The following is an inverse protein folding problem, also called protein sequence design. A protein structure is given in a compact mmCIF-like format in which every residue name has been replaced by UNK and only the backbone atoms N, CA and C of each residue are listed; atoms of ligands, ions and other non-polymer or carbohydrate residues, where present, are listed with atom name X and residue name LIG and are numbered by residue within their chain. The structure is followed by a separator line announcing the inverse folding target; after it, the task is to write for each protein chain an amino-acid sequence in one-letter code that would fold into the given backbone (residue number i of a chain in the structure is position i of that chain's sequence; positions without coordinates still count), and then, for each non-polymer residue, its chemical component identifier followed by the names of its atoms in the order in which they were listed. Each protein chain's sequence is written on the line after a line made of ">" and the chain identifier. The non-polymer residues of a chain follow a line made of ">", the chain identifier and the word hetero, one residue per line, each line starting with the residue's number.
data_IF_146040933377
#
_entry.id   IF_146040933377
#
_cell.length_a   1.000
_cell.length_b   1.000
_cell.length_c   1.000
_cell.angle_alpha   90.00
_cell.angle_beta   90.00
_cell.angle_gamma   90.00
#
_symmetry.space_group_name_H-M   'P 1'
#
loop_
_entity.id
_entity.type
_entity.pdbx_description
1 polymer ?
#
# COMPACT_ATOMS: atom_id res chain seq x y z
N UNK A 1 -56.49 -96.56 -57.92
CA UNK A 1 -57.52 -96.12 -58.99
C UNK A 1 -57.31 -94.65 -60.06
N UNK A 2 -56.91 -95.18 -61.51
CA UNK A 2 -57.92 -95.18 -62.57
C UNK A 2 -58.79 -93.34 -62.40
N UNK A 3 -58.57 -93.09 -63.63
CA UNK A 3 -58.37 -93.32 -64.80
C UNK A 3 -58.12 -92.23 -65.80
N UNK A 4 -57.54 -92.84 -67.28
CA UNK A 4 -57.52 -91.74 -68.41
C UNK A 4 -58.58 -90.74 -68.33
N UNK A 5 -57.98 -89.01 -69.12
CA UNK A 5 -57.77 -89.18 -70.28
C UNK A 5 -59.59 -88.82 -71.12
N UNK A 6 -59.69 -87.94 -71.63
CA UNK A 6 -59.57 -87.14 -73.54
C UNK A 6 -60.26 -85.34 -73.67
N UNK A 7 -60.41 -84.81 -74.20
CA UNK A 7 -58.75 -84.27 -74.53
C UNK A 7 -59.68 -82.67 -75.42
N UNK A 8 -58.92 -82.12 -76.36
CA UNK A 8 -58.85 -80.91 -77.37
C UNK A 8 -59.28 -79.48 -77.02
N UNK A 9 -58.26 -79.03 -77.81
CA UNK A 9 -58.57 -77.58 -78.57
C UNK A 9 -58.13 -75.96 -77.57
N UNK A 10 -57.05 -75.53 -77.84
CA UNK A 10 -56.65 -74.34 -78.13
C UNK A 10 -57.90 -73.09 -78.13
N UNK A 11 -56.52 -72.14 -77.19
CA UNK A 11 -57.45 -70.65 -76.90
C UNK A 11 -56.65 -69.97 -75.49
N UNK A 12 -56.01 -68.88 -76.13
CA UNK A 12 -55.62 -67.51 -75.97
C UNK A 12 -54.95 -66.71 -74.59
N UNK A 13 -54.20 -66.39 -74.70
CA UNK A 13 -53.96 -64.88 -73.89
C UNK A 13 -53.44 -65.37 -71.89
N UNK A 14 -51.69 -64.36 -72.54
CA UNK A 14 -51.39 -63.94 -71.12
C UNK A 14 -50.45 -64.43 -70.29
N UNK A 15 -49.25 -63.65 -70.13
CA UNK A 15 -49.22 -62.61 -69.35
C UNK A 15 -48.02 -61.82 -69.20
N UNK A 16 -47.95 -60.26 -68.80
CA UNK A 16 -47.17 -59.45 -67.92
C UNK A 16 -45.80 -58.80 -68.35
N UNK A 17 -45.76 -57.75 -67.93
CA UNK A 17 -44.94 -56.71 -67.95
C UNK A 17 -43.94 -56.49 -66.85
N UNK A 18 -43.05 -55.61 -66.42
CA UNK A 18 -42.87 -54.76 -65.40
C UNK A 18 -43.16 -53.19 -66.33
N UNK A 19 -43.57 -52.69 -65.84
CA UNK A 19 -43.26 -51.04 -66.38
C UNK A 19 -42.51 -50.64 -64.86
N UNK A 20 -42.11 -49.52 -64.89
CA UNK A 20 -41.35 -48.45 -64.42
C UNK A 20 -42.09 -47.38 -65.32
N UNK A 21 -43.18 -46.51 -64.58
CA UNK A 21 -43.76 -45.44 -65.32
C UNK A 21 -42.67 -43.79 -64.67
N UNK A 22 -42.21 -43.10 -65.32
CA UNK A 22 -41.77 -41.74 -65.24
C UNK A 22 -42.86 -41.03 -65.02
N UNK A 23 -42.99 -40.53 -63.50
CA UNK A 23 -43.83 -40.12 -62.84
C UNK A 23 -43.84 -38.73 -63.83
N UNK A 24 -45.04 -37.94 -64.08
CA UNK A 24 -44.88 -36.33 -64.35
C UNK A 24 -44.80 -35.90 -63.22
N UNK A 25 -43.83 -34.61 -62.68
CA UNK A 25 -43.66 -33.96 -61.50
C UNK A 25 -44.49 -33.12 -61.54
N UNK A 26 -45.43 -33.22 -60.78
CA UNK A 26 -46.63 -31.93 -60.05
C UNK A 26 -46.01 -30.83 -60.32
N UNK A 27 -46.21 -30.02 -61.03
CA UNK A 27 -45.77 -28.13 -60.95
C UNK A 27 -46.36 -27.47 -59.58
N UNK A 28 -47.08 -28.11 -58.94
CA UNK A 28 -47.61 -28.13 -57.65
C UNK A 28 -46.43 -28.19 -56.19
N UNK A 29 -46.20 -29.16 -56.45
CA UNK A 29 -44.94 -29.64 -55.80
C UNK A 29 -43.64 -29.01 -56.37
N UNK A 30 -43.29 -28.79 -57.83
CA UNK A 30 -42.00 -28.12 -58.25
C UNK A 30 -42.20 -26.67 -57.30
N UNK A 31 -43.62 -25.63 -57.07
CA UNK A 31 -43.47 -24.52 -56.66
C UNK A 31 -43.51 -24.73 -55.49
N UNK A 32 -43.75 -25.47 -54.66
CA UNK A 32 -43.62 -26.28 -52.70
C UNK A 32 -42.34 -26.15 -52.77
N UNK A 33 -41.57 -26.94 -53.65
CA UNK A 33 -39.77 -27.17 -53.01
C UNK A 33 -39.24 -25.85 -54.06
N UNK A 34 -39.69 -24.94 -54.68
CA UNK A 34 -38.71 -23.94 -55.06
C UNK A 34 -39.13 -22.62 -54.09
N UNK A 35 -40.37 -22.68 -52.74
CA UNK A 35 -40.57 -22.18 -51.73
C UNK A 35 -39.48 -22.21 -50.75
N UNK A 36 -39.70 -23.53 -50.40
CA UNK A 36 -38.45 -24.09 -49.80
C UNK A 36 -37.00 -24.14 -49.56
N UNK A 37 -36.46 -23.51 -51.14
CA UNK A 37 -35.54 -23.72 -51.41
C UNK A 37 -35.37 -22.20 -51.20
N UNK A 38 -35.72 -21.03 -51.39
CA UNK A 38 -35.99 -19.82 -51.53
C UNK A 38 -36.14 -19.32 -49.77
N UNK A 39 -37.27 -20.10 -48.93
CA UNK A 39 -36.38 -19.33 -47.59
C UNK A 39 -35.63 -20.09 -46.84
N UNK A 40 -35.08 -21.18 -47.71
CA UNK A 40 -33.74 -21.86 -47.28
C UNK A 40 -32.41 -21.34 -47.09
N UNK A 41 -32.52 -21.14 -48.88
CA UNK A 41 -31.67 -19.74 -49.22
C UNK A 41 -31.53 -18.63 -48.36
N UNK A 42 -32.80 -17.37 -47.98
CA UNK A 42 -32.66 -16.50 -47.29
C UNK A 42 -32.57 -16.50 -46.27
N UNK A 43 -32.75 -18.05 -45.49
CA UNK A 43 -31.89 -17.83 -43.64
C UNK A 43 -30.97 -18.07 -44.47
N UNK A 44 -30.34 -18.81 -44.88
CA UNK A 44 -29.02 -18.74 -44.80
C UNK A 44 -28.06 -17.27 -45.45
N UNK A 45 -28.73 -16.69 -45.57
CA UNK A 45 -28.15 -14.96 -46.31
C UNK A 45 -28.63 -14.32 -45.05
N UNK A 46 -29.53 -14.52 -44.57
CA UNK A 46 -30.38 -13.56 -43.04
C UNK A 46 -29.21 -13.95 -42.04
N UNK A 47 -29.15 -15.67 -41.85
CA UNK A 47 -28.49 -15.97 -40.66
C UNK A 47 -26.12 -15.69 -41.17
N UNK A 48 -26.37 -15.44 -42.01
CA UNK A 48 -24.98 -15.30 -42.44
C UNK A 48 -24.86 -13.23 -42.20
N UNK A 49 -25.60 -12.72 -42.47
CA UNK A 49 -25.98 -11.16 -42.31
C UNK A 49 -26.01 -10.79 -40.66
N UNK A 50 -26.82 -11.31 -40.29
CA UNK A 50 -26.59 -11.45 -38.62
C UNK A 50 -25.58 -12.30 -38.12
N UNK A 51 -25.01 -13.00 -38.50
CA UNK A 51 -23.63 -13.21 -38.01
C UNK A 51 -21.96 -11.45 -38.32
N UNK A 52 -22.33 -11.88 -39.52
CA UNK A 52 -21.64 -10.37 -39.63
C UNK A 52 -21.73 -9.23 -38.70
N UNK A 53 -22.74 -8.82 -38.88
CA UNK A 53 -23.55 -7.83 -38.12
C UNK A 53 -23.17 -7.93 -36.43
N UNK A 54 -23.58 -9.33 -35.88
CA UNK A 54 -22.79 -9.46 -34.70
C UNK A 54 -21.43 -9.43 -34.29
N UNK A 55 -20.51 -9.61 -35.48
CA UNK A 55 -19.20 -9.60 -35.53
C UNK A 55 -18.60 -8.13 -35.13
N UNK A 56 -19.21 -7.34 -35.76
CA UNK A 56 -19.29 -5.83 -35.33
C UNK A 56 -19.42 -5.13 -34.39
N UNK A 57 -20.15 -5.75 -33.46
CA UNK A 57 -20.51 -5.49 -32.29
C UNK A 57 -19.52 -5.95 -31.19
N UNK A 58 -19.48 -7.68 -31.37
CA UNK A 58 -18.55 -8.33 -30.67
C UNK A 58 -17.09 -7.45 -31.05
N UNK A 59 -16.70 -6.68 -32.27
CA UNK A 59 -15.14 -6.27 -32.17
C UNK A 59 -14.59 -5.58 -30.95
N UNK A 60 -15.65 -4.38 -30.73
CA UNK A 60 -14.77 -3.59 -29.79
C UNK A 60 -15.27 -3.94 -28.29
N UNK A 61 -15.81 -5.40 -28.09
CA UNK A 61 -16.10 -5.73 -26.87
C UNK A 61 -14.31 -6.67 -26.48
N UNK A 62 -14.69 -7.58 -27.61
CA UNK A 62 -12.84 -8.59 -27.63
C UNK A 62 -11.61 -7.37 -28.02
N UNK A 63 -11.78 -6.30 -28.24
CA UNK A 63 -10.64 -5.24 -28.16
C UNK A 63 -9.60 -5.30 -27.39
N UNK A 64 -9.78 -5.92 -25.76
CA UNK A 64 -8.80 -5.99 -24.77
C UNK A 64 -9.46 -7.59 -24.25
N UNK A 65 -8.34 -7.81 -23.52
CA UNK A 65 -8.40 -9.08 -22.59
C UNK A 65 -9.46 -8.71 -21.19
N UNK A 66 -9.95 -7.42 -20.85
CA UNK A 66 -10.90 -7.25 -19.91
C UNK A 66 -12.27 -7.49 -20.60
N UNK A 67 -12.73 -7.47 -21.50
CA UNK A 67 -13.55 -7.67 -22.24
C UNK A 67 -14.49 -6.55 -22.08
N UNK A 68 -14.33 -5.50 -21.90
CA UNK A 68 -14.71 -4.14 -21.45
C UNK A 68 -14.86 -3.49 -22.86
N UNK A 69 -15.55 -2.95 -23.36
CA UNK A 69 -16.10 -1.94 -24.64
C UNK A 69 -15.16 -0.55 -24.85
N UNK A 70 -14.18 -0.41 -25.68
CA UNK A 70 -13.25 0.55 -25.48
C UNK A 70 -12.33 0.48 -24.24
N UNK A 71 -12.17 -0.01 -23.45
CA UNK A 71 -11.35 0.02 -22.24
C UNK A 71 -9.78 -0.53 -23.16
N UNK A 72 -8.96 0.83 -23.12
CA UNK A 72 -8.00 1.09 -23.28
C UNK A 72 -6.83 1.65 -22.64
N UNK A 73 -5.63 1.50 -22.98
CA UNK A 73 -4.18 2.16 -21.81
C UNK A 73 -4.46 3.36 -22.56
N UNK A 74 -4.70 4.02 -23.01
CA UNK A 74 -4.69 5.56 -23.71
C UNK A 74 -5.44 6.41 -22.88
N UNK A 75 -6.76 6.36 -22.03
CA UNK A 75 -7.47 7.01 -21.03
C UNK A 75 -8.35 6.10 -19.79
N UNK A 76 -8.65 5.26 -20.79
CA UNK A 76 -9.38 4.25 -19.93
C UNK A 76 -8.92 3.68 -18.42
N UNK A 77 -7.92 3.19 -18.84
CA UNK A 77 -7.06 2.37 -17.55
C UNK A 77 -6.24 3.56 -16.88
N UNK A 78 -6.21 4.60 -17.71
CA UNK A 78 -5.54 5.74 -16.28
C UNK A 78 -6.72 6.34 -15.30
N UNK A 79 -7.94 6.53 -16.10
CA UNK A 79 -9.20 6.74 -15.51
C UNK A 79 -9.50 6.00 -14.34
N UNK A 80 -9.86 4.92 -14.65
CA UNK A 80 -10.25 3.98 -13.42
C UNK A 80 -9.08 3.88 -12.25
N UNK A 81 -8.04 3.79 -12.36
CA UNK A 81 -7.08 3.93 -11.66
C UNK A 81 -7.19 5.34 -10.76
N UNK A 82 -6.82 6.10 -11.56
CA UNK A 82 -6.72 7.82 -10.64
C UNK A 82 -8.23 7.80 -9.76
N UNK A 83 -9.72 7.03 -10.40
CA UNK A 83 -10.77 7.71 -9.02
C UNK A 83 -10.49 6.76 -8.36
N UNK A 84 -9.67 5.47 -8.61
CA UNK A 84 -9.27 4.52 -7.45
C UNK A 84 -8.36 5.45 -6.50
N UNK A 85 -7.50 5.68 -6.90
CA UNK A 85 -6.00 6.63 -6.26
C UNK A 85 -6.54 7.66 -5.79
N UNK A 86 -7.67 8.39 -6.39
CA UNK A 86 -8.14 9.43 -5.34
C UNK A 86 -9.23 8.86 -4.34
N UNK A 87 -9.83 8.14 -4.12
CA UNK A 87 -11.06 7.54 -3.38
C UNK A 87 -9.67 7.03 -1.94
N UNK A 88 -8.53 6.11 -2.31
CA UNK A 88 -7.77 5.68 -1.29
C UNK A 88 -7.06 7.13 -0.85
N UNK A 89 -6.86 8.13 -1.57
CA UNK A 89 -6.24 9.39 -0.88
C UNK A 89 -6.92 9.73 0.06
N UNK A 90 -8.30 9.78 0.14
CA UNK A 90 -8.85 10.49 0.73
C UNK A 90 -9.61 9.43 2.23
N UNK A 91 -8.83 8.07 2.39
CA UNK A 91 -9.19 7.68 3.41
C UNK A 91 -10.70 6.34 3.34
N UNK A 92 -10.89 6.28 2.35
CA UNK A 92 -11.45 5.53 2.13
C UNK A 92 -10.91 4.11 1.86
N UNK A 93 -11.04 3.06 2.71
CA UNK A 93 -10.10 2.01 2.96
C UNK A 93 -10.66 1.15 3.25
N UNK A 94 -12.20 1.26 3.61
CA UNK A 94 -13.35 0.45 3.62
C UNK A 94 -14.15 -0.41 2.59
N UNK A 95 -14.48 -1.45 2.50
CA UNK A 95 -15.45 -2.60 1.43
C UNK A 95 -16.38 -1.55 1.38
N UNK A 96 -16.46 -0.79 0.25
CA UNK A 96 -17.47 0.09 -0.32
C UNK A 96 -17.68 -0.47 -1.96
N UNK A 97 -19.07 -0.09 -2.28
CA UNK A 97 -19.58 0.04 -3.60
C UNK A 97 -19.34 1.20 -4.57
N UNK A 98 -18.38 1.82 -5.24
CA UNK A 98 -17.98 2.85 -5.75
C UNK A 98 -18.78 2.93 -7.15
N UNK A 99 -19.47 3.58 -7.29
CA UNK A 99 -20.58 3.41 -9.14
C UNK A 99 -19.57 4.74 -9.72
N UNK A 100 -19.41 4.42 -10.68
CA UNK A 100 -17.74 4.52 -11.62
C UNK A 100 -18.29 5.40 -12.68
N UNK A 101 -19.94 5.80 -12.79
CA UNK A 101 -20.84 6.94 -13.40
C UNK A 101 -20.94 7.96 -13.13
N UNK A 102 -21.04 7.89 -11.61
CA UNK A 102 -21.65 9.15 -10.86
C UNK A 102 -20.57 10.50 -10.54
N UNK A 103 -21.41 11.60 -10.68
CA UNK A 103 -20.69 12.64 -10.69
C UNK A 103 -19.67 12.79 -9.38
N UNK A 104 -19.69 12.22 -8.38
CA UNK A 104 -18.91 11.73 -7.39
C UNK A 104 -17.20 11.28 -7.76
N UNK A 105 -17.48 10.63 -8.68
CA UNK A 105 -16.01 10.11 -9.84
C UNK A 105 -15.52 10.53 -10.64
N UNK A 106 -16.26 11.69 -11.20
CA UNK A 106 -15.83 12.86 -12.09
C UNK A 106 -14.83 13.56 -11.95
N UNK A 107 -13.82 12.83 -12.37
CA UNK A 107 -12.16 13.83 -12.29
C UNK A 107 -11.92 14.99 -13.16
N UNK A 108 -11.52 15.70 -12.99
CA UNK A 108 -11.04 17.38 -13.98
C UNK A 108 -9.76 17.13 -15.04
N UNK A 109 -9.28 15.93 -15.02
CA UNK A 109 -8.61 15.32 -16.17
C UNK A 109 -9.14 14.97 -17.65
N UNK A 110 -8.04 15.27 -18.21
CA UNK A 110 -8.76 15.15 -19.60
C UNK A 110 -7.92 13.02 -19.81
N UNK A 111 -8.80 12.66 -20.30
CA UNK A 111 -8.21 11.04 -20.94
C UNK A 111 -8.65 10.85 -22.24
N UNK A 112 -8.96 12.12 -23.09
CA UNK A 112 -9.37 11.37 -24.46
C UNK A 112 -8.09 11.97 -25.17
N UNK A 113 -7.02 11.75 -24.62
CA UNK A 113 -5.84 12.50 -25.39
C UNK A 113 -4.90 10.83 -25.81
N UNK A 114 -4.26 10.98 -26.48
CA UNK A 114 -3.34 9.89 -27.00
C UNK A 114 -2.37 9.33 -25.87
N UNK A 115 -1.87 9.53 -25.05
CA UNK A 115 -1.63 9.19 -23.59
C UNK A 115 -2.35 10.21 -22.67
N UNK A 116 -2.20 9.65 -21.80
CA UNK A 116 -2.36 9.72 -20.11
C UNK A 116 -1.41 8.77 -18.98
N UNK A 117 -1.39 9.64 -18.38
CA UNK A 117 -0.55 9.18 -17.00
C UNK A 117 -1.52 8.50 -15.84
N UNK A 118 -0.66 7.77 -14.67
CA UNK A 118 -1.65 7.81 -13.71
C UNK A 118 -1.14 8.53 -12.71
N UNK A 119 -2.04 9.44 -12.04
CA UNK A 119 -1.81 9.95 -10.76
C UNK A 119 -1.73 9.47 -9.54
N UNK A 120 0.10 9.61 -9.13
CA UNK A 120 0.31 8.70 -8.07
C UNK A 120 0.03 9.28 -6.84
N UNK A 121 -0.18 8.36 -5.73
CA UNK A 121 0.05 8.62 -4.32
C UNK A 121 1.23 8.63 -3.71
N UNK A 122 2.14 9.75 -3.81
CA UNK A 122 3.16 9.55 -3.23
C UNK A 122 3.42 8.97 -1.38
N UNK A 123 2.33 9.46 -0.80
CA UNK A 123 2.30 9.02 0.49
C UNK A 123 1.56 7.92 0.79
N UNK A 124 1.19 7.16 -0.32
CA UNK A 124 0.55 5.82 0.42
C UNK A 124 1.53 4.76 1.07
N UNK A 125 2.46 4.78 0.71
CA UNK A 125 3.50 3.58 1.04
C UNK A 125 3.57 3.96 2.71
N UNK A 126 3.21 5.08 3.08
CA UNK A 126 4.28 5.72 4.50
C UNK A 126 2.63 5.52 5.40
N UNK A 127 1.58 6.09 4.95
CA UNK A 127 0.23 5.99 5.24
C UNK A 127 -0.19 4.33 6.02
N UNK A 128 -0.06 3.67 4.71
CA UNK A 128 -0.40 2.36 4.92
C UNK A 128 0.72 1.82 6.35
N UNK A 129 1.68 2.11 5.74
CA UNK A 129 2.91 1.48 7.05
C UNK A 129 3.05 1.44 8.53
N UNK A 130 2.82 3.10 8.37
CA UNK A 130 3.22 3.76 9.87
C UNK A 130 1.91 3.95 10.63
N UNK A 131 0.73 3.68 9.95
CA UNK A 131 -0.68 3.45 10.82
C UNK A 131 -0.44 2.46 11.83
N UNK A 132 -1.29 2.34 12.62
CA UNK A 132 -1.51 0.77 13.62
C UNK A 132 -1.76 0.06 12.67
N UNK A 133 -0.88 -1.27 12.69
CA UNK A 133 -1.15 -2.53 12.57
C UNK A 133 -1.94 -3.62 13.70
N UNK A 134 -2.85 -4.18 13.20
CA UNK A 134 -2.99 -5.74 13.69
C UNK A 134 -2.10 -6.65 14.51
N UNK A 135 -1.72 -6.87 15.62
CA UNK A 135 -1.06 -7.67 16.19
C UNK A 135 -0.40 -8.93 15.19
N UNK A 136 -1.40 -9.53 14.62
CA UNK A 136 -1.17 -10.94 13.82
C UNK A 136 -0.42 -10.60 12.81
N UNK A 137 -0.58 -9.31 11.67
CA UNK A 137 0.12 -8.83 10.50
C UNK A 137 1.15 -8.69 11.32
N UNK A 138 1.75 -8.19 12.18
CA UNK A 138 3.15 -7.55 13.24
C UNK A 138 3.85 -8.91 13.07
N UNK A 139 3.19 -9.62 13.74
CA UNK A 139 3.67 -11.40 14.01
C UNK A 139 3.90 -11.85 13.16
N UNK A 140 3.73 -11.77 11.91
CA UNK A 140 3.59 -12.68 10.73
C UNK A 140 4.55 -11.99 9.97
N UNK A 141 4.83 -10.74 9.80
CA UNK A 141 5.83 -9.76 9.39
C UNK A 141 6.93 -9.61 9.97
N UNK A 142 7.08 -9.64 10.87
CA UNK A 142 8.52 -9.84 12.37
C UNK A 142 9.29 -11.46 11.47
N UNK A 143 8.59 -12.88 11.90
CA UNK A 143 8.70 -13.98 11.77
C UNK A 143 9.22 -14.64 10.15
N UNK A 144 8.37 -13.39 9.06
CA UNK A 144 8.86 -13.11 7.53
C UNK A 144 10.47 -12.69 7.46
N UNK A 145 10.97 -12.15 8.50
CA UNK A 145 12.05 -11.44 8.16
C UNK A 145 13.02 -11.88 8.64
N UNK A 146 14.48 -11.83 8.44
CA UNK A 146 15.80 -12.03 8.94
C UNK A 146 15.87 -11.10 10.44
N UNK A 147 16.77 -11.53 11.13
CA UNK A 147 17.04 -10.50 12.60
C UNK A 147 17.39 -8.97 12.05
N UNK A 148 18.21 -9.29 11.21
CA UNK A 148 18.89 -7.98 9.94
C UNK A 148 18.10 -7.18 9.94
N UNK A 149 16.91 -7.85 9.05
CA UNK A 149 15.95 -6.45 8.60
C UNK A 149 15.04 -5.90 9.49
N UNK A 150 14.68 -6.86 10.28
CA UNK A 150 14.19 -6.70 11.55
C UNK A 150 14.62 -5.15 12.53
N UNK A 151 15.77 -5.45 13.31
CA UNK A 151 16.77 -4.86 13.80
C UNK A 151 17.35 -3.43 12.64
N UNK A 152 16.99 -3.52 11.77
CA UNK A 152 16.63 -2.13 10.16
C UNK A 152 15.68 -1.45 10.62
N UNK A 153 14.91 -1.55 11.03
CA UNK A 153 13.48 -1.29 11.27
C UNK A 153 13.93 -0.10 12.19
N UNK A 154 13.80 1.02 12.25
CA UNK A 154 13.78 2.28 13.32
C UNK A 154 12.91 2.33 14.03
N UNK A 155 13.15 1.86 15.38
CA UNK A 155 11.72 1.68 16.56
C UNK A 155 12.65 1.52 17.63
N UNK A 156 12.12 3.02 18.09
CA UNK A 156 13.18 3.31 19.48
C UNK A 156 12.46 2.92 20.65
N UNK A 157 13.25 1.38 20.87
CA UNK A 157 12.52 0.65 21.76
C UNK A 157 12.29 1.62 23.69
N UNK A 158 11.48 0.95 24.15
CA UNK A 158 10.78 1.43 26.00
C UNK A 158 10.90 0.72 26.31
N UNK A 159 11.22 -0.74 26.27
CA UNK A 159 11.59 -1.93 27.28
C UNK A 159 11.70 -2.65 26.51
N UNK A 160 12.83 -3.82 27.44
CA UNK A 160 13.14 -4.99 27.37
C UNK A 160 12.44 -5.86 27.01
N UNK A 161 11.17 -6.69 27.95
CA UNK A 161 10.12 -7.16 27.83
C UNK A 161 8.84 -7.04 27.86
N UNK A 162 7.98 -7.28 27.69
CA UNK A 162 6.26 -7.72 27.86
C UNK A 162 5.63 -7.13 28.94
N UNK A 163 6.53 -7.26 30.30
CA UNK A 163 5.96 -6.92 31.33
C UNK A 163 6.48 -5.94 31.79
N UNK A 164 7.07 -4.41 31.07
CA UNK A 164 7.61 -3.84 31.42
C UNK A 164 8.54 -3.55 32.70
N UNK A 165 9.54 -4.53 33.07
CA UNK A 165 10.12 -4.73 34.39
C UNK A 165 11.41 -3.96 33.63
N UNK A 166 11.97 -4.58 32.93
CA UNK A 166 13.26 -2.89 32.10
C UNK A 166 12.72 -2.33 31.39
N UNK A 167 13.51 -1.29 31.86
CA UNK A 167 13.73 -0.43 30.88
C UNK A 167 14.37 0.15 30.17
N UNK A 168 14.57 0.16 28.86
CA UNK A 168 15.79 1.08 27.34
C UNK A 168 15.63 1.59 26.85
N UNK A 169 14.66 3.15 27.22
CA UNK A 169 15.00 4.00 26.56
C UNK A 169 15.86 5.15 26.84
N UNK A 170 16.03 5.66 25.46
CA UNK A 170 17.46 6.65 25.60
C UNK A 170 17.94 7.53 26.99
N UNK A 171 16.55 8.36 26.94
CA UNK A 171 16.57 9.04 28.49
C UNK A 171 15.83 8.97 29.03
N UNK A 172 15.26 9.28 30.99
CA UNK A 172 14.84 9.61 31.90
C UNK A 172 13.21 9.92 31.03
N UNK A 173 13.54 11.21 30.73
CA UNK A 173 12.53 11.75 30.05
C UNK A 173 11.46 10.76 28.91
N UNK A 174 12.08 10.60 28.08
CA UNK A 174 11.55 9.33 27.21
C UNK A 174 10.97 8.36 28.11
N UNK A 175 11.66 7.75 28.75
CA UNK A 175 10.90 6.88 28.96
C UNK A 175 9.66 6.70 30.43
N UNK A 176 9.85 7.93 30.81
CA UNK A 176 8.39 8.28 30.92
C UNK A 176 7.02 8.84 30.58
N UNK A 177 7.43 9.26 29.13
CA UNK A 177 6.67 9.19 28.37
C UNK A 177 6.57 7.72 27.27
N UNK A 178 7.15 7.38 27.61
CA UNK A 178 6.62 5.31 26.74
C UNK A 178 5.53 5.09 28.06
N UNK A 179 5.99 5.14 29.26
CA UNK A 179 4.91 4.64 30.22
C UNK A 179 3.38 5.61 30.33
N UNK A 180 2.99 6.72 29.89
CA UNK A 180 2.41 7.46 29.40
C UNK A 180 1.16 7.15 28.33
N UNK A 181 2.33 6.86 27.23
CA UNK A 181 1.74 6.93 25.68
C UNK A 181 2.09 5.41 25.01
N UNK A 182 2.74 4.79 25.54
CA UNK A 182 3.62 3.36 24.45
C UNK A 182 3.17 2.49 25.34
N UNK A 183 2.06 2.13 25.68
CA UNK A 183 2.17 0.97 26.93
C UNK A 183 1.24 -0.40 26.47
N UNK A 184 0.49 0.10 25.30
CA UNK A 184 -0.46 -0.30 24.19
C UNK A 184 0.20 -0.67 22.80
N UNK A 185 1.56 -0.42 22.46
CA UNK A 185 1.99 -0.67 21.10
C UNK A 185 3.40 -1.15 21.38
N UNK A 186 3.09 -2.71 20.70
CA UNK A 186 3.77 -3.67 20.86
C UNK A 186 5.07 -3.65 19.97
N UNK A 187 5.23 -2.73 19.17
CA UNK A 187 6.38 -2.19 18.65
C UNK A 187 7.47 -1.71 19.44
N UNK A 188 7.34 -0.78 20.85
CA UNK A 188 7.98 -0.75 22.22
C UNK A 188 8.66 -1.35 22.61
N UNK A 189 8.70 -2.51 22.70
CA UNK A 189 8.90 -4.29 22.91
C UNK A 189 10.00 -4.67 22.27
N UNK A 190 11.01 -4.72 23.41
CA UNK A 190 12.53 -5.34 22.70
C UNK A 190 11.43 -6.92 22.27
N UNK A 191 11.25 -7.56 23.58
CA UNK A 191 10.44 -8.81 23.62
C UNK A 191 9.73 -9.73 22.59
N UNK A 192 9.09 -8.26 21.86
CA UNK A 192 8.30 -8.81 20.41
C UNK A 192 8.59 -9.04 19.41
N UNK A 193 9.74 -8.24 19.37
CA UNK A 193 10.85 -8.82 18.51
C UNK A 193 11.74 -10.01 18.90
N UNK A 194 12.75 -10.39 20.15
CA UNK A 194 12.46 -11.17 19.89
C UNK A 194 11.96 -12.72 20.32
N UNK A 195 11.10 -12.67 20.64
CA UNK A 195 10.40 -13.63 20.65
C UNK A 195 9.68 -14.35 18.87
N UNK A 196 10.12 -13.31 18.08
CA UNK A 196 9.77 -13.60 16.80
C UNK A 196 10.68 -14.03 15.77
N UNK A 197 11.57 -14.15 16.33
CA UNK A 197 12.92 -13.88 15.72
C UNK A 197 13.22 -15.75 15.83
N UNK A 198 14.07 -15.83 14.76
CA UNK A 198 14.65 -17.26 14.69
C UNK A 198 15.67 -17.59 15.53
N UNK A 199 16.01 -18.76 16.44
CA UNK A 199 16.74 -18.75 17.43
C UNK A 199 18.37 -19.01 17.31
N UNK A 200 18.72 -19.24 15.63
CA UNK A 200 19.74 -19.89 15.19
C UNK A 200 20.27 -17.95 15.08
N UNK A 201 19.76 -16.84 14.20
CA UNK A 201 19.83 -15.76 13.79
C UNK A 201 20.07 -15.19 15.41
N UNK A 202 19.49 -15.03 16.34
CA UNK A 202 19.40 -14.97 17.82
C UNK A 202 21.07 -14.79 18.46
N UNK A 203 21.34 -16.29 18.41
CA UNK A 203 22.33 -16.82 18.78
C UNK A 203 23.96 -16.58 17.80
N UNK A 204 23.58 -16.32 16.62
CA UNK A 204 25.00 -16.88 15.40
C UNK A 204 25.04 -15.40 14.53
N UNK A 205 23.72 -14.69 14.22
CA UNK A 205 23.83 -13.68 13.72
C UNK A 205 24.79 -12.55 14.37
N UNK A 206 25.59 -11.30 13.32
CA UNK A 206 26.21 -10.31 14.22
C UNK A 206 25.30 -9.58 14.72
N UNK A 207 24.07 -9.44 14.53
CA UNK A 207 23.43 -8.34 15.72
C UNK A 207 22.82 -9.34 16.88
N UNK A 208 22.81 -10.89 16.63
CA UNK A 208 22.62 -12.30 18.04
C UNK A 208 23.77 -11.81 18.69
N UNK A 209 24.78 -11.60 18.38
CA UNK A 209 25.90 -11.20 18.87
C UNK A 209 26.09 -9.73 19.82
N UNK A 210 25.76 -8.86 19.36
CA UNK A 210 25.49 -7.43 19.86
C UNK A 210 24.69 -7.54 20.56
N UNK A 211 23.33 -7.99 20.59
CA UNK A 211 22.01 -8.18 21.28
C UNK A 211 22.94 -8.74 22.89
N UNK A 212 23.29 -9.94 22.38
CA UNK A 212 23.67 -10.70 23.67
C UNK A 212 24.80 -10.26 24.40
N UNK A 213 25.46 -9.32 24.16
CA UNK A 213 26.50 -8.50 24.83
C UNK A 213 25.81 -7.20 25.31
N UNK A 214 25.05 -6.09 24.68
CA UNK A 214 24.83 -5.12 25.13
C UNK A 214 22.84 -5.44 25.78
N UNK A 215 22.88 -6.26 25.54
CA UNK A 215 21.56 -6.44 26.11
C UNK A 215 21.25 -7.69 27.49
N UNK A 216 21.24 -9.06 27.07
CA UNK A 216 20.90 -10.46 27.31
C UNK A 216 22.34 -10.84 27.74
N UNK A 217 23.34 -10.44 28.34
CA UNK A 217 24.26 -10.20 29.04
C UNK A 217 24.16 -8.89 30.49
N UNK A 218 23.84 -8.02 30.25
CA UNK A 218 23.36 -7.66 31.29
C UNK A 218 22.36 -7.64 31.93
N UNK A 219 21.03 -7.96 31.64
CA UNK A 219 20.25 -8.45 32.03
C UNK A 219 20.30 -9.79 33.06
N UNK A 220 21.32 -10.54 33.31
CA UNK A 220 21.56 -11.16 34.29
C UNK A 220 22.41 -10.61 35.50
N UNK A 221 22.08 -9.44 35.38
CA UNK A 221 22.98 -8.50 36.48
C UNK A 221 21.61 -8.13 37.08
N UNK A 222 20.34 -8.24 36.78
CA UNK A 222 19.17 -7.37 37.39
C UNK A 222 18.22 -8.54 38.21
N UNK A 223 17.36 -8.23 38.98
CA UNK A 223 16.86 -9.04 39.79
C UNK A 223 15.89 -9.51 38.68
N UNK A 224 15.61 -10.77 38.81
CA UNK A 224 14.43 -11.11 37.83
C UNK A 224 14.92 -11.14 36.20
N UNK A 225 16.05 -10.95 35.75
CA UNK A 225 17.02 -10.58 34.68
C UNK A 225 17.24 -12.48 34.35
N UNK A 226 17.71 -12.83 34.55
CA UNK A 226 18.14 -14.22 34.38
C UNK A 226 17.14 -15.00 34.17
N UNK A 227 15.78 -15.32 34.71
CA UNK A 227 14.72 -15.71 35.03
C UNK A 227 14.01 -15.67 33.29
N UNK A 228 14.29 -14.12 32.88
CA UNK A 228 13.61 -13.63 31.92
C UNK A 228 14.25 -13.99 30.52
N UNK A 229 15.78 -14.20 30.71
CA UNK A 229 16.86 -14.42 29.73
C UNK A 229 16.53 -16.06 28.95
N UNK A 230 16.48 -16.91 30.25
CA UNK A 230 16.25 -18.56 30.48
C UNK A 230 14.30 -18.33 30.00
N UNK A 231 13.55 -17.67 30.35
CA UNK A 231 12.38 -17.96 29.47
C UNK A 231 12.26 -17.78 27.63
N UNK A 232 13.27 -16.43 27.44
CA UNK A 232 13.14 -16.27 26.41
C UNK A 232 14.12 -17.47 25.03
N UNK A 233 14.93 -18.07 26.06
CA UNK A 233 15.66 -19.01 25.18
C UNK A 233 15.08 -20.58 25.22
N UNK A 234 14.19 -20.19 25.98
CA UNK A 234 12.85 -21.90 25.91
C UNK A 234 12.18 -21.50 24.96
N UNK A 235 11.91 -20.25 24.60
CA UNK A 235 10.33 -20.26 23.39
C UNK A 235 10.57 -20.80 22.43
N UNK A 236 9.64 -21.98 22.16
CA UNK A 236 9.53 -22.36 20.88
C UNK A 236 8.37 -21.53 20.12
N UNK A 237 8.23 -20.73 18.79
CA UNK A 237 7.46 -20.09 17.99
C UNK A 237 5.80 -21.10 18.13
N UNK A 238 4.95 -20.28 19.16
CA UNK A 238 3.66 -20.58 19.00
C UNK A 238 3.20 -20.76 17.75
N UNK A 239 1.70 -20.94 17.90
CA UNK A 239 1.24 -20.08 16.52
C UNK A 239 0.60 -18.80 16.25
N UNK A 240 0.53 -17.93 15.24
CA UNK A 240 0.73 -16.92 15.04
C UNK A 240 -0.29 -16.18 16.21
N UNK A 241 -2.10 -16.93 16.65
CA UNK A 241 -3.23 -16.37 16.97
C UNK A 241 -2.68 -16.56 18.55
N UNK A 242 -1.77 -17.19 18.88
CA UNK A 242 -1.15 -17.80 20.46
C UNK A 242 -0.59 -16.67 20.93
N UNK A 243 0.86 -16.39 19.60
CA UNK A 243 1.87 -15.46 19.93
C UNK A 243 0.74 -14.12 20.27
N UNK A 244 -0.18 -13.47 19.87
CA UNK A 244 -1.11 -12.75 19.53
C UNK A 244 -1.74 -13.06 20.72
N UNK A 245 -2.28 -14.00 21.47
CA UNK A 245 -3.34 -14.02 22.97
C UNK A 245 -1.85 -13.52 24.00
N UNK A 246 -0.50 -14.12 24.15
CA UNK A 246 0.39 -13.49 25.27
C UNK A 246 0.47 -12.08 24.98
N UNK A 247 0.46 -11.36 23.67
CA UNK A 247 0.72 -9.84 23.32
C UNK A 247 -0.78 -9.17 24.61
N UNK A 248 -1.71 -9.66 24.23
CA UNK A 248 -2.58 -9.24 24.19
C UNK A 248 -3.03 -9.14 26.02
N UNK A 249 -2.60 -10.41 26.29
CA UNK A 249 -2.63 -10.63 28.11
C UNK A 249 -1.35 -9.53 28.88
N UNK A 250 -0.79 -9.17 28.00
CA UNK A 250 0.27 -8.01 28.39
C UNK A 250 -0.43 -6.71 28.33
N UNK A 251 -1.77 -6.83 27.42
CA UNK A 251 -2.28 -4.80 27.33
C UNK A 251 -1.80 -4.51 25.98
N UNK A 252 -1.43 -5.17 25.29
CA UNK A 252 -0.61 -4.85 23.72
C UNK A 252 -1.75 -4.98 23.11
N UNK A 253 -2.07 -3.49 22.01
CA UNK A 253 -3.51 -3.68 20.89
C UNK A 253 -3.15 -3.49 19.98
N UNK A 254 -1.56 -2.49 19.21
CA UNK A 254 -1.79 -2.65 18.20
C UNK A 254 0.34 -2.54 17.86
N UNK A 255 0.43 -2.67 16.67
CA UNK A 255 2.06 -2.32 16.00
C UNK A 255 1.88 -1.19 15.53
N UNK A 256 2.73 -0.44 15.80
CA UNK A 256 2.70 0.68 15.13
C UNK A 256 4.70 1.39 15.40
N UNK A 257 4.85 1.47 13.84
CA UNK A 257 6.28 1.88 14.06
C UNK A 257 6.95 3.29 14.10
N UNK A 258 7.71 4.25 14.24
CA UNK A 258 7.91 5.66 14.20
C UNK A 258 8.25 5.90 12.78
N UNK A 259 8.27 7.39 12.74
CA UNK A 259 8.02 7.82 11.62
C UNK A 259 9.49 7.81 10.96
N UNK A 260 9.77 8.19 9.85
CA UNK A 260 11.27 7.61 9.52
C UNK A 260 11.62 8.36 8.06
N UNK A 261 12.71 8.75 7.47
CA UNK A 261 13.11 8.89 5.71
C UNK A 261 14.52 8.62 5.73
N UNK A 262 14.99 7.67 6.59
CA UNK A 262 16.22 6.56 6.09
C UNK A 262 15.74 5.58 4.89
N UNK A 263 14.46 4.81 5.09
CA UNK A 263 13.85 3.87 3.95
C UNK A 263 12.59 4.40 3.38
N UNK A 264 12.69 4.64 1.71
CA UNK A 264 11.34 4.76 1.36
C UNK A 264 10.82 3.44 1.14
N UNK A 265 9.62 3.11 2.13
CA UNK A 265 8.34 2.46 2.07
C UNK A 265 8.09 2.32 0.32
N UNK A 266 8.08 0.85 -0.10
CA UNK A 266 7.23 0.91 -1.44
C UNK A 266 5.91 -0.06 -1.44
N UNK A 267 5.46 0.32 -2.41
CA UNK A 267 3.74 -0.19 -2.37
C UNK A 267 3.62 -0.92 -3.62
N UNK A 268 2.88 -2.03 -3.83
CA UNK A 268 2.44 -2.15 -5.20
C UNK A 268 0.68 -2.83 -5.18
N UNK A 269 -0.06 -1.77 -5.51
CA UNK A 269 -1.43 -2.04 -5.38
C UNK A 269 -1.69 -2.02 -7.34
N UNK A 270 -3.22 -3.11 -7.08
CA UNK A 270 -3.36 -3.34 -8.14
C UNK A 270 -5.28 -3.42 -7.64
N UNK A 271 -5.95 -3.16 -8.67
CA UNK A 271 -7.09 -3.82 -9.12
C UNK A 271 -7.55 -4.87 -9.98
N UNK A 272 -8.23 -5.61 -9.82
CA UNK A 272 -8.75 -6.54 -10.33
C UNK A 272 -10.48 -6.75 -10.85
N UNK A 273 -10.42 -6.31 -12.33
CA UNK A 273 -11.72 -6.11 -12.73
C UNK A 273 -11.59 -7.34 -13.56
N UNK A 274 -13.23 -7.87 -13.02
CA UNK A 274 -14.26 -9.03 -13.12
C UNK A 274 -15.16 -9.11 -14.32
N UNK A 275 -15.10 -9.69 -15.64
CA UNK A 275 -15.73 -9.77 -16.94
C UNK A 275 -16.88 -9.92 -16.58
N UNK A 276 -18.51 -9.62 -17.00
CA UNK A 276 -19.52 -10.51 -17.51
C UNK A 276 -19.68 -11.89 -17.35
N UNK A 277 -17.92 -12.45 -18.34
CA UNK A 277 -18.04 -13.78 -18.21
C UNK A 277 -17.32 -14.42 -17.03
N UNK A 278 -17.37 -13.83 -16.56
CA UNK A 278 -16.52 -14.24 -15.07
C UNK A 278 -14.95 -14.04 -15.17
N UNK A 279 -14.28 -13.61 -15.90
CA UNK A 279 -12.68 -13.38 -16.31
C UNK A 279 -12.30 -12.48 -14.87
N UNK A 280 -11.31 -12.87 -14.43
CA UNK A 280 -10.51 -11.61 -13.74
C UNK A 280 -9.10 -11.77 -14.15
N UNK A 281 -8.81 -10.19 -14.39
CA UNK A 281 -7.74 -9.70 -14.78
C UNK A 281 -7.10 -8.69 -13.88
N UNK A 282 -5.88 -8.38 -13.86
CA UNK A 282 -5.22 -7.12 -13.20
C UNK A 282 -4.77 -5.92 -13.71
N UNK A 283 -4.70 -4.79 -13.10
CA UNK A 283 -4.62 -3.71 -13.62
C UNK A 283 -3.09 -3.14 -12.61
N UNK A 284 -2.06 -2.71 -12.52
CA UNK A 284 -1.61 -1.94 -11.89
C UNK A 284 -2.04 -0.24 -11.75
N UNK A 285 -2.10 0.09 -10.60
CA UNK A 285 -2.69 1.84 -10.38
C UNK A 285 -1.95 2.56 -9.49
N UNK A 286 -0.99 1.69 -9.15
CA UNK A 286 0.45 2.68 -8.12
C UNK A 286 1.18 1.61 -7.85
N UNK A 287 2.53 1.77 -8.39
CA UNK A 287 4.06 1.51 -7.77
C UNK A 287 4.94 2.68 -7.16
N UNK A 288 5.43 2.48 -5.94
CA UNK A 288 6.68 2.90 -4.98
C UNK A 288 7.40 2.00 -4.63
N UNK A 289 8.93 2.04 -5.65
CA UNK A 289 10.07 1.16 -4.94
C UNK A 289 10.43 1.38 -3.63
N UNK A 290 10.85 0.22 -3.37
CA UNK A 290 11.47 0.30 -1.37
C UNK A 290 12.89 1.08 -2.56
N UNK A 291 13.15 1.88 -1.56
CA UNK A 291 14.35 2.65 -1.74
C UNK A 291 15.07 3.11 -0.43
N UNK A 292 16.76 2.23 -0.56
CA UNK A 292 17.75 2.75 0.51
C UNK A 292 17.87 3.93 0.12
N UNK A 293 17.79 4.85 1.44
CA UNK A 293 17.95 6.56 0.69
C UNK A 293 19.89 6.46 1.31
N UNK A 294 20.20 7.38 0.85
CA UNK A 294 21.75 7.94 1.13
C UNK A 294 21.83 8.34 2.71
N UNK A 295 23.11 8.55 2.80
CA UNK A 295 23.16 8.50 4.35
C UNK A 295 22.98 10.41 4.69
N UNK A 296 23.72 11.31 3.67
CA UNK A 296 23.46 12.38 3.53
C UNK A 296 21.88 12.56 3.04
N UNK A 297 20.87 11.96 3.03
CA UNK A 297 19.59 12.58 2.53
C UNK A 297 18.80 11.84 4.01
N UNK A 298 19.23 10.95 5.46
CA UNK A 298 18.59 10.77 6.19
C UNK A 298 18.79 11.78 7.32
N UNK A 299 17.56 12.91 6.89
CA UNK A 299 17.25 13.58 8.59
C UNK A 299 16.66 13.07 9.76
N UNK A 300 15.73 11.90 9.63
CA UNK A 300 15.02 11.63 10.58
C UNK A 300 16.26 10.83 11.57
N UNK A 301 17.18 10.58 11.79
CA UNK A 301 18.36 10.22 12.18
C UNK A 301 18.66 10.77 13.52
N UNK A 302 18.22 12.39 13.61
CA UNK A 302 18.13 12.61 14.61
C UNK A 302 16.85 12.85 15.61
N UNK A 303 16.02 12.26 15.08
CA UNK A 303 14.63 11.93 15.84
C UNK A 303 15.17 10.70 16.67
N UNK A 304 15.42 9.16 16.40
CA UNK A 304 16.60 8.13 16.61
C UNK A 304 17.54 7.59 15.45
N UNK A 305 18.72 7.35 15.83
CA UNK A 305 19.33 6.49 14.94
C UNK A 305 19.45 4.97 15.05
N UNK A 306 18.31 4.15 15.48
CA UNK A 306 17.66 3.10 14.80
C UNK A 306 18.49 2.09 15.97
N UNK A 307 17.91 0.96 15.79
CA UNK A 307 18.70 0.21 17.09
C UNK A 307 19.42 -0.37 17.03
N UNK A 308 19.81 -1.10 15.51
CA UNK A 308 21.54 -1.45 15.08
C UNK A 308 22.52 -0.45 15.88
N UNK A 309 22.25 1.32 15.72
CA UNK A 309 23.26 2.01 15.97
C UNK A 309 23.50 2.09 17.58
N UNK A 310 22.58 1.59 18.28
CA UNK A 310 22.64 1.62 19.77
C UNK A 310 23.05 0.60 20.19
N UNK A 311 22.87 -0.30 19.66
CA UNK A 311 23.62 -1.69 19.64
C UNK A 311 25.20 -1.18 19.38
N UNK A 312 25.62 -0.70 18.38
CA UNK A 312 27.01 -0.30 17.79
C UNK A 312 27.71 0.78 18.73
N UNK A 313 27.11 1.65 19.29
CA UNK A 313 27.41 2.78 20.39
C UNK A 313 27.72 2.02 21.44
N UNK A 314 26.95 1.30 21.93
CA UNK A 314 26.74 0.51 23.39
C UNK A 314 27.88 0.06 23.10
N UNK A 315 28.46 -1.12 22.06
CA UNK A 315 29.73 -1.74 22.38
C UNK A 315 30.56 -1.07 22.47
N UNK A 316 31.12 0.16 21.69
CA UNK A 316 31.78 1.13 21.31
C UNK A 316 32.42 1.55 22.89
N UNK A 317 31.62 1.92 23.77
CA UNK A 317 31.52 2.80 24.56
C UNK A 317 31.49 2.07 26.01
N UNK A 318 31.44 0.10 25.82
CA UNK A 318 31.50 -1.05 26.69
C UNK A 318 30.39 -0.53 27.82
N UNK A 319 29.25 -0.16 27.50
CA UNK A 319 27.92 0.25 28.15
C UNK A 319 26.87 -0.70 27.52
N UNK A 320 25.77 -1.12 28.53
CA UNK A 320 24.52 -1.58 28.42
C UNK A 320 23.43 -0.39 28.22
N UNK A 321 22.61 -1.40 26.68
CA UNK A 321 21.36 -0.77 26.86
C UNK A 321 20.25 -0.74 28.21
N UNK A 322 19.96 -1.64 28.95
CA UNK A 322 18.77 -1.55 29.67
C UNK A 322 19.55 -0.88 30.71
N UNK A 323 18.47 -0.35 31.09
CA UNK A 323 18.58 0.88 32.36
C UNK A 323 18.77 -0.04 33.47
N UNK A 324 19.64 0.85 34.34
CA UNK A 324 19.37 0.34 36.10
C UNK A 324 20.47 -1.39 36.34
N UNK A 325 20.90 -0.97 34.81
CA UNK A 325 22.83 -2.03 34.90
C UNK A 325 23.49 -0.63 35.21
N UNK A 326 24.84 -1.50 35.96
CA UNK A 326 25.59 -0.66 36.37
C UNK A 326 26.42 0.13 35.16
N UNK A 327 26.74 -0.50 34.08
CA UNK A 327 27.32 0.15 32.70
C UNK A 327 26.38 0.57 31.96
N UNK A 328 24.79 0.95 32.21
CA UNK A 328 24.08 1.73 31.40
C UNK A 328 24.61 2.96 30.92
N UNK A 329 24.20 3.53 29.20
CA UNK A 329 25.10 4.17 28.92
C UNK A 329 24.95 5.87 29.46
N UNK A 330 23.79 6.09 29.98
CA UNK A 330 23.83 7.54 31.00
C UNK A 330 24.24 7.55 31.86
N UNK A 331 24.26 6.21 32.82
CA UNK A 331 25.43 6.15 33.86
C UNK A 331 26.54 5.99 33.53
N UNK A 332 27.52 5.71 32.82
CA UNK A 332 28.69 6.03 32.32
C UNK A 332 28.90 7.37 31.94
N UNK A 333 28.24 8.18 32.14
CA UNK A 333 28.00 9.62 31.90
C UNK A 333 28.33 9.87 30.77
N UNK A 334 27.87 9.09 29.29
CA UNK A 334 27.48 9.35 28.05
C UNK A 334 26.35 10.13 27.80
N UNK A 335 25.68 10.98 26.64
CA UNK A 335 24.75 11.19 26.28
C UNK A 335 24.54 11.28 25.04
N UNK A 336 23.39 10.64 24.33
CA UNK A 336 23.33 9.91 23.14
C UNK A 336 22.72 11.19 22.33
N UNK A 337 22.28 12.26 22.81
CA UNK A 337 22.21 13.83 21.30
C UNK A 337 23.21 14.03 21.34
N UNK A 338 24.23 14.73 22.43
CA UNK A 338 26.03 14.97 22.21
C UNK A 338 26.85 14.46 21.60
N UNK A 339 26.82 12.87 21.83
CA UNK A 339 27.75 11.81 21.34
C UNK A 339 27.42 11.66 19.88
N UNK A 340 26.59 11.67 19.60
CA UNK A 340 26.40 11.58 18.15
C UNK A 340 26.06 13.31 17.62
N UNK A 341 25.94 14.21 17.78
CA UNK A 341 25.48 15.19 17.23
C UNK A 341 26.89 16.05 17.16
N UNK A 342 27.77 16.05 18.49
CA UNK A 342 28.49 16.73 18.68
C UNK A 342 28.27 17.81 19.72
N UNK A 343 28.94 18.73 20.23
CA UNK A 343 28.73 19.89 21.31
C UNK A 343 27.78 20.98 20.04
N UNK A 344 27.06 20.77 18.65
CA UNK A 344 26.71 22.22 17.86
C UNK A 344 26.03 23.27 18.94
N UNK A 345 26.44 23.69 18.62
CA UNK A 345 26.22 25.69 18.82
C UNK A 345 25.38 26.95 17.89
N UNK A 346 23.91 26.24 17.85
CA UNK A 346 23.16 27.13 16.81
C UNK A 346 22.05 27.81 17.49
N UNK A 347 21.57 28.77 16.65
CA UNK A 347 20.38 28.89 17.46
C UNK A 347 19.05 27.99 17.14
N UNK A 348 19.26 27.28 15.64
CA UNK A 348 18.07 26.07 15.65
C UNK A 348 18.55 25.52 16.83
N UNK A 349 19.76 24.39 17.22
CA UNK A 349 19.63 23.14 18.12
C UNK A 349 19.38 23.87 19.54
N UNK A 350 19.78 25.06 20.04
CA UNK A 350 18.94 25.73 21.00
C UNK A 350 17.93 25.62 21.29
N UNK A 351 17.10 26.30 20.22
CA UNK A 351 15.85 26.64 20.28
C UNK A 351 15.03 24.87 20.21
N UNK A 352 15.26 23.84 19.26
CA UNK A 352 14.96 22.57 19.72
C UNK A 352 15.44 21.81 20.98
N UNK A 353 16.21 21.69 21.29
CA UNK A 353 16.70 21.17 22.65
C UNK A 353 15.70 21.81 24.47
N UNK A 354 15.34 23.09 23.75
CA UNK A 354 14.69 24.05 25.17
C UNK A 354 13.61 23.72 24.72
N UNK A 355 12.60 23.27 23.41
CA UNK A 355 11.07 23.03 23.31
C UNK A 355 10.77 21.70 23.01
N UNK A 356 11.43 20.86 22.67
CA UNK A 356 11.81 19.12 22.16
C UNK A 356 12.11 18.65 23.06
N UNK A 357 13.23 19.03 23.72
CA UNK A 357 14.10 18.09 24.66
C UNK A 357 15.60 17.46 23.26
N UNK A 358 16.28 16.80 23.94
CA UNK A 358 17.40 16.55 23.23
C UNK A 358 17.13 15.52 22.21
N UNK A 359 17.92 15.45 21.19
CA UNK A 359 17.81 14.46 20.23
C UNK A 359 18.07 13.61 20.52
N UNK A 360 17.79 12.28 19.12
CA UNK A 360 17.39 10.58 19.39
C UNK A 360 16.79 10.45 20.35
N UNK A 361 15.95 11.02 21.49
CA UNK A 361 15.26 11.07 22.44
C UNK A 361 13.61 11.64 21.88
N UNK A 362 13.32 11.61 20.27
CA UNK A 362 12.02 12.46 20.05
C UNK A 362 11.31 10.98 19.32
N UNK A 363 9.51 11.28 20.07
CA UNK A 363 8.66 10.43 19.78
C UNK A 363 8.32 10.83 18.26
N UNK A 364 8.00 10.51 17.24
CA UNK A 364 6.95 10.72 15.90
C UNK A 364 6.27 9.77 14.91
N UNK A 365 5.20 10.63 15.06
CA UNK A 365 3.86 9.92 14.38
C UNK A 365 3.60 10.36 12.90
N UNK A 366 2.73 9.54 12.04
CA UNK A 366 2.23 10.08 10.63
C UNK A 366 0.91 10.62 11.55
N UNK A 367 0.77 11.72 10.93
CA UNK A 367 -0.44 12.30 11.66
C UNK A 367 -1.24 12.24 10.16
N UNK A 368 -2.17 11.58 10.04
CA UNK A 368 -3.78 11.59 9.07
C UNK A 368 -4.32 12.79 8.67
N UNK A 369 -4.97 13.27 7.54
CA UNK A 369 -5.57 14.37 7.11
C UNK A 369 -6.62 13.96 8.08
N UNK A 370 -7.67 15.56 8.83
CA UNK A 370 -8.67 15.24 9.62
C UNK A 370 -9.84 14.74 8.98
N UNK A 371 -11.03 13.80 9.36
CA UNK A 371 -12.07 13.21 7.99
C UNK A 371 -12.78 14.80 7.82
N UNK A 372 -12.70 15.88 8.69
CA UNK A 372 -13.45 16.86 8.17
C UNK A 372 -12.40 17.84 7.14
N UNK A 373 -11.52 17.73 7.15
CA UNK A 373 -10.72 18.33 5.84
C UNK A 373 -11.04 17.63 4.65
N UNK A 374 -11.03 16.58 4.64
CA UNK A 374 -11.36 15.59 3.83
C UNK A 374 -12.77 15.52 3.36
N UNK A 375 -13.26 15.97 4.18
CA UNK A 375 -15.10 15.92 3.67
C UNK A 375 -15.14 17.66 3.50
N UNK A 376 -14.16 18.22 3.40
CA UNK A 376 -14.67 19.28 2.91
C UNK A 376 -13.45 19.77 1.14
N UNK A 377 -12.60 18.55 0.90
CA UNK A 377 -12.09 18.73 -0.22
C UNK A 377 -12.93 18.21 -1.05
N UNK A 378 -13.89 16.82 -0.53
CA UNK A 378 -14.70 15.98 -1.15
C UNK A 378 -15.90 17.31 -1.67
N UNK A 379 -16.44 17.78 -0.87
CA UNK A 379 -17.75 18.91 -1.44
C UNK A 379 -17.18 19.52 -2.03
N UNK A 380 -15.93 20.71 -2.19
CA UNK A 380 -15.54 21.11 -2.79
C UNK A 380 -15.25 20.55 -4.64
N UNK A 381 -15.22 19.58 -4.47
CA UNK A 381 -14.82 18.57 -5.80
C UNK A 381 -15.93 18.31 -6.22
N UNK A 382 -16.95 17.79 -5.79
CA UNK A 382 -18.37 17.52 -6.34
C UNK A 382 -18.77 18.59 -6.34
N UNK A 383 -19.01 19.61 -5.97
CA UNK A 383 -18.97 21.42 -6.72
C UNK A 383 -19.07 21.56 -7.56
N UNK A 384 -17.23 21.74 -8.11
CA UNK A 384 -16.65 21.74 -9.17
C UNK A 384 -16.68 20.78 -10.47
N UNK A 385 -16.83 19.71 -10.43
CA UNK A 385 -17.37 19.02 -11.23
C UNK A 385 -18.37 19.06 -11.65
N UNK A 386 -19.51 19.20 -11.07
CA UNK A 386 -20.88 19.65 -11.01
C UNK A 386 -21.57 20.93 -11.94
N UNK A 387 -20.38 22.37 -11.38
CA UNK A 387 -20.08 23.28 -12.14
C UNK A 387 -19.61 23.49 -13.68
N UNK A 388 -18.50 22.75 -13.82
CA UNK A 388 -17.91 21.92 -14.99
C UNK A 388 -18.79 21.61 -16.37
N UNK A 389 -19.93 20.40 -15.89
CA UNK A 389 -20.96 19.88 -16.35
C UNK A 389 -21.94 20.89 -16.82
N UNK A 390 -22.30 21.69 -15.72
CA UNK A 390 -23.45 22.55 -16.07
C UNK A 390 -23.39 23.79 -16.86
N UNK A 391 -21.88 24.29 -16.89
CA UNK A 391 -21.67 25.02 -17.58
C UNK A 391 -20.59 24.99 -18.52
N UNK A 392 -20.18 25.40 -20.02
CA UNK A 392 -19.50 25.21 -21.12
C UNK A 392 -18.20 26.44 -20.83
N UNK A 393 -18.78 27.54 -20.54
CA UNK A 393 -17.78 29.01 -20.54
C UNK A 393 -17.38 28.63 -18.93
N UNK A 394 -17.90 27.97 -17.65
CA UNK A 394 -17.10 27.99 -16.87
C UNK A 394 -15.94 26.86 -16.94
N UNK A 395 -16.46 25.74 -17.60
CA UNK A 395 -15.67 24.59 -17.94
C UNK A 395 -13.91 25.11 -18.24
N UNK A 396 -14.45 26.33 -19.82
CA UNK A 396 -13.54 26.53 -20.74
C UNK A 396 -12.48 27.59 -19.77
N UNK A 397 -12.86 27.91 -18.53
CA UNK A 397 -12.30 29.10 -17.96
C UNK A 397 -11.04 28.23 -16.72
N UNK A 398 -11.89 27.30 -16.10
CA UNK A 398 -11.17 26.43 -15.28
C UNK A 398 -9.86 25.90 -15.94
N UNK A 399 -9.94 25.15 -16.98
CA UNK A 399 -8.96 24.72 -17.68
C UNK A 399 -7.99 25.34 -18.48
N UNK A 400 -8.12 26.65 -18.97
CA UNK A 400 -7.37 27.87 -18.82
C UNK A 400 -7.00 28.55 -17.55
N UNK A 401 -7.52 27.93 -16.46
CA UNK A 401 -6.46 28.72 -15.07
C UNK A 401 -6.11 27.70 -14.58
N UNK A 402 -6.46 26.45 -14.63
CA UNK A 402 -5.83 25.52 -13.56
C UNK A 402 -4.37 24.78 -14.81
N UNK A 403 -2.98 24.68 -14.53
CA UNK A 403 -1.82 24.55 -14.86
C UNK A 403 -2.43 22.52 -14.70
N UNK A 404 -1.94 21.61 -15.99
CA UNK A 404 -2.44 20.93 -16.04
C UNK A 404 -1.63 19.62 -14.73
N UNK A 405 0.07 20.54 -14.05
CA UNK A 405 0.44 20.24 -13.07
C UNK A 405 0.38 20.79 -11.92
N UNK A 406 -1.03 21.63 -12.20
CA UNK A 406 -1.75 22.25 -10.98
C UNK A 406 -1.00 23.35 -10.23
N UNK A 407 -0.91 24.09 -9.22
CA UNK A 407 -0.65 25.10 -9.13
C UNK A 407 0.68 25.11 -7.68
N UNK A 408 1.91 25.30 -7.96
CA UNK A 408 1.99 25.25 -6.52
C UNK A 408 2.51 26.59 -6.04
N UNK A 409 1.76 26.62 -4.20
CA UNK A 409 1.34 27.97 -3.71
C UNK A 409 2.37 27.75 -2.47
N UNK A 410 3.46 28.63 -2.14
CA UNK A 410 4.15 28.51 -0.72
C UNK A 410 3.29 29.16 0.60
N UNK A 411 2.39 28.35 1.50
CA UNK A 411 1.53 28.81 2.09
C UNK A 411 2.76 28.87 3.91
N UNK A 412 2.19 30.27 3.78
CA UNK A 412 2.75 30.80 5.28
C UNK A 412 2.03 30.94 6.17
N UNK A 413 1.77 30.00 7.12
CA UNK A 413 0.83 30.43 8.55
C UNK A 413 1.65 32.48 9.15
N UNK A 414 0.27 33.29 9.16
CA UNK A 414 0.38 34.48 9.64
C UNK A 414 1.45 34.31 10.32
N UNK A 415 1.03 33.38 11.44
CA UNK A 415 1.45 33.53 13.20
C UNK A 415 3.05 33.46 12.52
N UNK A 416 3.83 32.82 11.38
CA UNK A 416 5.10 33.07 10.92
C UNK A 416 5.67 33.89 10.03
N UNK A 417 4.99 35.14 9.85
CA UNK A 417 5.28 35.94 9.71
C UNK A 417 5.30 37.25 10.62
N UNK A 418 6.34 38.58 10.80
CA UNK A 418 6.47 39.00 11.96
C UNK A 418 7.90 40.39 11.66
N UNK A 419 7.55 41.71 12.33
CA UNK A 419 8.89 42.33 12.32
C UNK A 419 10.07 41.65 13.12
N UNK A 420 11.32 41.85 12.66
CA UNK A 420 11.88 41.21 13.35
C UNK A 420 12.56 39.83 13.77
N UNK A 421 11.79 39.06 12.95
CA UNK A 421 12.20 37.60 13.16
C UNK A 421 13.11 37.26 12.28
N UNK A 422 13.79 36.31 13.09
CA UNK A 422 15.00 35.95 12.18
C UNK A 422 14.69 34.22 12.81
N UNK A 423 14.98 33.71 11.11
CA UNK A 423 14.59 32.33 10.31
C UNK A 423 15.87 31.12 10.18
N UNK A 424 16.15 30.23 11.07
CA UNK A 424 17.06 29.45 11.20
C UNK A 424 16.99 28.26 10.20
N UNK A 425 15.93 28.28 9.91
CA UNK A 425 15.06 26.85 9.33
C UNK A 425 13.68 26.70 9.47
N UNK A 426 12.99 25.90 8.43
CA UNK A 426 11.72 25.29 8.66
C UNK A 426 11.37 24.38 9.01
N UNK A 427 12.82 22.82 9.10
CA UNK A 427 12.48 21.59 9.35
C UNK A 427 13.47 21.68 10.94
N UNK A 428 13.22 21.18 12.49
CA UNK A 428 13.68 20.95 13.07
C UNK A 428 14.84 20.12 13.68
N UNK A 429 14.83 19.51 12.17
CA UNK A 429 16.01 18.52 12.70
C UNK A 429 17.24 19.41 11.59
N UNK A 430 16.96 19.89 11.12
CA UNK A 430 17.79 20.93 10.41
C UNK A 430 18.25 21.86 10.78
N UNK A 431 18.86 21.58 12.12
CA UNK A 431 19.43 22.51 13.02
C UNK A 431 20.87 23.11 12.88
N UNK A 432 21.35 22.90 12.20
CA UNK A 432 22.86 23.37 11.80
C UNK A 432 23.37 24.44 11.13
N UNK A 433 22.47 25.27 10.38
CA UNK A 433 22.36 26.25 9.63
C UNK A 433 22.74 27.55 10.84
N UNK A 434 23.88 28.39 10.85
CA UNK A 434 24.23 29.31 11.18
C UNK A 434 23.93 30.66 11.31
N UNK A 435 23.61 30.86 9.93
CA UNK A 435 23.42 32.23 9.31
C UNK A 435 21.92 32.28 8.96
N UNK A 436 20.90 33.17 9.74
CA UNK A 436 19.50 33.54 9.61
C UNK A 436 19.02 33.97 8.73
N UNK A 437 17.98 33.92 7.71
CA UNK A 437 17.32 34.47 7.10
C UNK A 437 16.14 35.52 7.01
N UNK A 438 15.72 36.19 6.49
CA UNK A 438 14.88 37.51 6.68
C UNK A 438 13.59 36.46 6.32
N UNK A 439 13.39 35.61 6.12
CA UNK A 439 11.93 34.82 5.62
C UNK A 439 11.81 32.93 6.01
N UNK A 440 10.49 33.00 6.34
CA UNK A 440 10.09 31.76 6.96
C UNK A 440 10.53 30.72 5.33
N UNK A 441 11.27 29.71 6.03
CA UNK A 441 11.66 28.44 5.10
C UNK A 441 11.25 27.63 4.97
N UNK A 442 10.97 26.87 4.15
CA UNK A 442 10.14 25.28 3.89
C UNK A 442 10.43 24.81 5.06
N UNK A 443 8.97 24.10 5.27
CA UNK A 443 8.76 23.17 6.76
C UNK A 443 9.04 22.11 6.54
N UNK A 444 9.24 21.20 7.28
CA UNK A 444 9.56 19.71 7.28
C UNK A 444 9.34 19.32 6.21
N UNK A 445 10.06 18.39 5.44
CA UNK A 445 10.02 17.66 4.69
C UNK A 445 10.10 16.03 4.52
N UNK A 446 9.13 15.20 4.02
CA UNK A 446 10.07 13.85 4.09
C UNK A 446 11.08 13.66 3.31
N UNK A 447 11.63 14.10 2.38
CA UNK A 447 12.42 14.19 1.07
C UNK A 447 14.05 15.27 1.71
N UNK A 448 13.54 16.14 2.45
CA UNK A 448 14.52 17.25 3.33
C UNK A 448 15.95 16.41 3.72
N UNK A 449 17.08 16.57 3.14
CA UNK A 449 18.36 16.12 3.62
C UNK A 449 19.08 17.39 4.56
N UNK A 450 18.39 18.34 4.66
CA UNK A 450 19.31 19.50 5.80
C UNK A 450 20.91 20.01 4.97
N UNK A 451 20.62 20.01 3.58
CA UNK A 451 21.61 20.08 2.99
C UNK A 451 21.84 21.73 2.49
N UNK A 452 20.76 22.32 2.11
CA UNK A 452 20.30 23.80 2.08
C UNK A 452 19.35 23.94 2.81
N UNK A 453 19.27 26.07 3.19
CA UNK A 453 18.70 26.28 4.07
C UNK A 453 17.42 27.34 3.01
N UNK A 454 16.86 26.37 2.75
CA UNK A 454 15.54 26.83 1.68
C UNK A 454 14.09 26.45 2.19
#
# INVERSE_FOLDING_TARGET
>A
MMGRIKPVDDGIIGPVTPQHPLMPIDSLMLRRRNIWVAAGLFYLVFSFACSVFYLTILVDNVANDFWWRHFNTTGGQTFVADVFNTRLIQGVNTWSTLDLVADSTGLSKDYSGSTTFIDMREPAARQWMLQPQPLDVAVTALRANSLYENVYVITPFCWVDLSRQFEMAHTSGRQRRCLERQTTNAAMYLEALLRNTVVNDLRQSDFGIQINQTILTPMMTLPQGSAWVAALDAINWLSVADEVRVWQQQGLVYYMLQYQNRFQHGIDDKLTIRSALGLAQEIKISTISYIYRDKSSWSTVNIHCGFWNDLQYSINYGASLVRHTANYFETLGHNWDTMRNGPIQTVGIALVRSVLGPLLSLDTQLILPPPSLVALVNAIRVHLVNGIKANATFSAQVFQLVPVGGVTMDLVPPSWAGPSMAYYGGNPLCFSFKTSRPYPQMPFSYYDACQSQT
#
